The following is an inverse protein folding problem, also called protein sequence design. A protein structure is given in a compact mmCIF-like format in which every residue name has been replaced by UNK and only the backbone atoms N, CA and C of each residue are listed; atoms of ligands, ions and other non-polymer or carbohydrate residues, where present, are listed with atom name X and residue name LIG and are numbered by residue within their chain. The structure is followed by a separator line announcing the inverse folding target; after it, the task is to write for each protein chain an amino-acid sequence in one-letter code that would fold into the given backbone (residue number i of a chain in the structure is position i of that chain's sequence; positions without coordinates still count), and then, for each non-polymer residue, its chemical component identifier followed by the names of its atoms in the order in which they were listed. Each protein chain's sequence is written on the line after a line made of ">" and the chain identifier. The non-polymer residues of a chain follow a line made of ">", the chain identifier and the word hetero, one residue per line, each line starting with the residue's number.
data_IF_973863996409
#
_entry.id   IF_973863996409
#
_cell.length_a   1.000
_cell.length_b   1.000
_cell.length_c   1.000
_cell.angle_alpha   90.00
_cell.angle_beta   90.00
_cell.angle_gamma   90.00
#
_symmetry.space_group_name_H-M   'P 1'
#
loop_
_entity.id
_entity.type
_entity.pdbx_description
1 polymer ?
#
# COMPACT_ATOMS: atom_id res chain seq x y z
N UNK A 1 -19.24 -13.06 -10.92
CA UNK A 1 -18.29 -12.02 -10.17
C UNK A 1 -16.83 -12.24 -10.22
N UNK A 2 -15.91 -11.73 -10.76
CA UNK A 2 -14.71 -12.14 -10.36
C UNK A 2 -14.52 -12.04 -8.88
N UNK A 3 -14.01 -12.59 -7.90
CA UNK A 3 -13.84 -11.90 -6.83
C UNK A 3 -12.21 -11.45 -6.82
N UNK A 4 -12.21 -9.83 -6.82
CA UNK A 4 -10.99 -9.27 -7.17
C UNK A 4 -10.70 -9.51 -5.99
N UNK A 5 -9.30 -9.80 -5.36
CA UNK A 5 -8.57 -9.50 -4.61
C UNK A 5 -8.08 -8.62 -4.23
N UNK A 6 -8.29 -7.96 -2.61
CA UNK A 6 -8.10 -6.45 -2.50
C UNK A 6 -6.82 -6.67 -0.97
N UNK A 7 -6.33 -5.70 -1.18
CA UNK A 7 -4.82 -5.63 0.17
C UNK A 7 -5.72 -4.74 1.31
N UNK A 8 -6.53 -4.10 0.61
CA UNK A 8 -7.62 -3.49 1.49
C UNK A 8 -9.03 -3.42 1.17
N UNK A 9 -9.63 -3.96 2.05
CA UNK A 9 -11.32 -3.71 1.47
C UNK A 9 -11.98 -2.52 1.16
N UNK A 10 -12.64 -2.53 0.44
CA UNK A 10 -13.76 -1.47 -0.53
C UNK A 10 -14.44 -1.30 0.70
N UNK A 11 -15.08 -0.31 1.19
CA UNK A 11 -16.13 -0.36 1.89
C UNK A 11 -17.80 -0.24 0.85
N UNK A 12 -17.93 0.24 0.14
CA UNK A 12 -18.44 0.76 -1.27
C UNK A 12 -17.84 -0.43 -2.78
N UNK A 13 -19.17 -1.06 -2.39
CA UNK A 13 -19.48 -1.77 -3.87
C UNK A 13 -18.98 -0.88 -4.98
N UNK A 14 -18.62 -1.85 -6.19
CA UNK A 14 -17.73 -0.86 -7.46
C UNK A 14 -19.39 -0.50 -8.47
N UNK A 15 -20.18 -1.22 -8.27
CA UNK A 15 -21.91 -0.77 -8.83
C UNK A 15 -22.48 0.64 -8.78
N UNK A 16 -22.00 0.96 -7.24
CA UNK A 16 -22.46 2.40 -6.66
C UNK A 16 -21.82 3.36 -6.64
N UNK A 17 -20.01 2.89 -6.51
CA UNK A 17 -18.95 4.17 -6.66
C UNK A 17 -19.12 4.88 -8.08
N UNK A 18 -19.54 5.55 -8.33
CA UNK A 18 -19.63 6.76 -9.46
C UNK A 18 -18.72 7.74 -9.37
N UNK A 19 -18.71 9.02 -10.14
CA UNK A 19 -18.48 10.27 -10.35
C UNK A 19 -16.79 10.18 -9.65
N UNK A 20 -15.94 9.54 -9.43
CA UNK A 20 -14.79 9.38 -8.42
C UNK A 20 -13.55 8.72 -9.62
N UNK A 21 -13.86 8.33 -10.98
CA UNK A 21 -12.73 8.09 -11.69
C UNK A 21 -11.51 9.35 -11.71
N UNK A 22 -12.01 10.38 -11.86
CA UNK A 22 -10.98 11.14 -11.88
C UNK A 22 -10.17 11.20 -10.77
N UNK A 23 -10.23 11.26 -9.46
CA UNK A 23 -9.56 11.35 -8.79
C UNK A 23 -8.73 10.11 -8.14
N UNK A 24 -9.15 8.50 -8.58
CA UNK A 24 -8.64 7.38 -8.55
C UNK A 24 -7.86 7.49 -9.37
N UNK A 25 -7.87 8.08 -11.25
CA UNK A 25 -7.08 8.32 -12.01
C UNK A 25 -5.82 9.42 -11.44
N UNK A 26 -5.89 10.57 -10.82
CA UNK A 26 -4.90 11.42 -10.63
C UNK A 26 -3.94 10.84 -9.66
N UNK A 27 -4.35 10.31 -8.71
CA UNK A 27 -3.81 9.84 -7.35
C UNK A 27 -3.08 8.30 -8.09
N UNK A 28 -3.58 7.58 -8.33
CA UNK A 28 -2.35 6.51 -9.15
C UNK A 28 -1.70 7.36 -10.31
N UNK A 29 -1.71 7.60 -11.17
CA UNK A 29 -0.84 8.38 -11.70
C UNK A 29 0.35 9.12 -10.98
N UNK A 30 0.50 10.12 -10.12
CA UNK A 30 0.67 10.62 -8.97
C UNK A 30 1.72 9.63 -8.25
N UNK A 31 0.84 8.63 -7.39
CA UNK A 31 1.92 7.71 -6.74
C UNK A 31 2.49 6.92 -8.25
N UNK A 32 2.44 6.37 -9.62
CA UNK A 32 3.44 5.80 -10.25
C UNK A 32 4.82 7.20 -10.42
N UNK A 33 4.39 8.55 -10.71
CA UNK A 33 5.40 9.45 -10.91
C UNK A 33 6.07 9.87 -9.73
N UNK A 34 5.75 9.18 -8.18
CA UNK A 34 6.75 9.07 -7.33
C UNK A 34 7.89 8.10 -7.63
N UNK A 35 8.18 7.51 -8.45
CA UNK A 35 8.93 6.36 -8.71
C UNK A 35 9.83 7.57 -9.86
N UNK A 36 9.79 8.06 -10.22
CA UNK A 36 10.50 8.91 -11.45
C UNK A 36 10.97 10.55 -10.12
N UNK A 37 10.77 10.55 -8.79
CA UNK A 37 10.80 11.46 -7.96
C UNK A 37 10.38 12.94 -8.67
N UNK A 38 9.09 12.86 -9.65
CA UNK A 38 8.58 14.33 -10.57
C UNK A 38 7.18 14.09 -9.33
N UNK A 39 6.73 13.84 -8.32
CA UNK A 39 5.54 14.06 -7.74
C UNK A 39 6.10 14.97 -5.85
N UNK A 40 5.64 15.65 -5.73
CA UNK A 40 5.05 16.30 -4.88
C UNK A 40 4.10 15.55 -3.65
N UNK A 41 3.96 15.85 -2.29
CA UNK A 41 3.31 15.06 -1.37
C UNK A 41 1.98 15.84 -1.28
N UNK A 42 1.20 14.44 -1.82
CA UNK A 42 -0.34 15.57 -2.02
C UNK A 42 -1.22 15.00 -0.68
N UNK A 43 -1.96 15.81 -0.71
CA UNK A 43 -3.62 16.05 0.46
C UNK A 43 -4.72 16.46 -0.29
N UNK A 44 -5.56 15.05 0.47
CA UNK A 44 -7.10 14.95 -0.42
C UNK A 44 -7.76 15.76 0.87
N UNK A 45 -8.54 16.97 1.29
CA UNK A 45 -9.20 17.57 2.27
C UNK A 45 -10.72 18.22 1.95
N UNK A 46 -11.17 17.48 2.73
CA UNK A 46 -13.02 17.71 3.03
C UNK A 46 -13.84 17.17 4.26
N UNK A 47 -15.05 17.10 3.73
CA UNK A 47 -15.60 16.57 4.89
C UNK A 47 -16.23 15.51 5.29
N UNK A 48 -16.45 14.73 6.44
CA UNK A 48 -15.84 13.41 6.50
C UNK A 48 -17.33 12.73 6.05
N UNK A 49 -16.85 11.54 5.71
CA UNK A 49 -18.38 10.42 4.78
C UNK A 49 -18.65 11.41 3.24
N UNK A 50 -16.89 11.88 2.93
CA UNK A 50 -17.16 12.21 1.65
C UNK A 50 -16.42 11.26 0.35
N UNK A 51 -16.12 9.87 0.97
CA UNK A 51 -15.71 8.97 0.17
C UNK A 51 -14.08 8.73 -0.12
N UNK A 52 -13.19 10.07 0.41
CA UNK A 52 -11.87 9.76 0.91
C UNK A 52 -11.11 9.04 0.94
N UNK A 53 -11.77 8.37 1.93
CA UNK A 53 -10.93 7.27 2.43
C UNK A 53 -10.90 5.72 1.30
N UNK A 54 -12.10 5.47 0.34
CA UNK A 54 -12.71 4.54 -0.55
C UNK A 54 -11.64 4.94 -1.35
N UNK A 55 -11.31 6.39 -2.04
CA UNK A 55 -10.21 6.51 -3.11
C UNK A 55 -9.10 6.16 -2.84
N UNK A 56 -8.85 5.71 -1.35
CA UNK A 56 -7.17 6.00 -1.21
C UNK A 56 -7.13 4.35 -1.07
N UNK A 57 -7.86 3.77 -0.45
CA UNK A 57 -8.14 1.71 -0.88
C UNK A 57 -8.16 1.33 -2.35
N UNK A 58 -9.11 2.21 -2.99
CA UNK A 58 -9.02 1.32 -4.48
C UNK A 58 -7.87 1.93 -5.10
N UNK A 59 -7.31 3.22 -4.69
CA UNK A 59 -5.60 3.80 -5.44
C UNK A 59 -5.31 2.52 -4.95
N UNK A 60 -4.77 1.73 -3.55
CA UNK A 60 -4.23 1.06 -3.13
C UNK A 60 -3.97 -0.25 -3.68
N UNK A 61 -5.01 -0.55 -3.71
CA UNK A 61 -5.67 -1.80 -4.65
C UNK A 61 -5.01 -1.88 -5.74
N UNK A 62 -5.43 -0.73 -6.66
CA UNK A 62 -5.08 -0.58 -8.19
C UNK A 62 -3.26 -0.68 -8.41
N UNK A 63 -2.75 0.02 -7.12
CA UNK A 63 -1.13 0.06 -7.18
C UNK A 63 -0.73 -1.44 -7.45
N UNK A 64 -1.37 -2.29 -6.12
CA UNK A 64 -0.75 -3.43 -5.78
C UNK A 64 -1.19 -4.40 -6.82
N UNK A 65 -2.25 -4.31 -7.91
CA UNK A 65 -2.48 -5.71 -8.71
C UNK A 65 -2.47 -5.35 -9.89
N UNK A 66 -2.10 -4.09 -10.28
CA UNK A 66 -2.15 -3.60 -11.92
C UNK A 66 -0.45 -3.31 -12.04
N UNK A 67 0.38 -3.02 -10.78
CA UNK A 67 1.89 -3.10 -11.93
C UNK A 67 2.68 -4.40 -11.33
N UNK A 68 3.86 -4.63 -12.13
CA UNK A 68 4.64 -5.55 -12.19
C UNK A 68 5.84 -5.40 -10.74
N UNK A 69 5.72 -5.89 -9.99
CA UNK A 69 6.87 -5.58 -8.87
C UNK A 69 8.46 -5.77 -9.10
N UNK A 70 8.70 -6.37 -10.08
CA UNK A 70 9.75 -6.50 -11.03
C UNK A 70 9.61 -5.66 -11.50
N UNK A 71 9.30 -4.39 -12.09
CA UNK A 71 9.91 -3.13 -12.42
C UNK A 71 10.13 -2.58 -11.99
N UNK A 72 11.50 -1.66 -12.33
CA UNK A 72 12.13 -0.78 -12.24
C UNK A 72 11.12 0.51 -11.59
N UNK A 73 10.31 0.98 -12.79
CA UNK A 73 9.37 1.97 -11.97
C UNK A 73 7.92 1.49 -11.22
N UNK A 74 7.75 0.07 -10.56
CA UNK A 74 6.73 0.19 -9.55
C UNK A 74 7.27 0.90 -8.65
N UNK A 75 5.84 1.44 -8.05
CA UNK A 75 6.07 1.72 -6.39
C UNK A 75 5.19 0.70 -5.59
N UNK A 76 5.66 0.47 -4.27
CA UNK A 76 5.03 -0.09 -2.89
C UNK A 76 4.26 0.99 -2.72
N UNK A 77 2.49 0.05 -2.91
CA UNK A 77 1.67 0.78 -1.79
C UNK A 77 1.62 0.94 -0.58
N UNK A 78 1.78 1.42 0.03
CA UNK A 78 1.46 1.58 2.07
C UNK A 78 0.63 2.22 2.32
N UNK A 79 -0.85 1.45 2.37
CA UNK A 79 -1.79 1.88 3.42
C UNK A 79 -1.71 1.90 4.60
N UNK A 80 -1.61 2.84 5.56
CA UNK A 80 -2.01 2.82 6.84
C UNK A 80 -3.20 3.92 7.62
N UNK A 81 -3.64 2.90 8.31
CA UNK A 81 -4.72 4.24 9.10
C UNK A 81 -4.03 4.59 10.19
N UNK A 82 -4.11 5.91 10.80
CA UNK A 82 -3.76 6.65 11.85
C UNK A 82 -4.74 6.11 12.79
N UNK A 83 -4.30 5.71 14.04
CA UNK A 83 -5.38 5.31 15.28
C UNK A 83 -5.71 6.84 15.77
N UNK A 84 -7.43 6.99 16.01
CA UNK A 84 -7.75 8.51 16.77
C UNK A 84 -6.90 8.92 17.50
N UNK A 85 -6.14 7.69 18.78
CA UNK A 85 -5.46 8.18 20.22
C UNK A 85 -3.64 7.48 19.98
N UNK A 86 -2.78 8.26 20.16
CA UNK A 86 -1.57 7.91 20.13
C UNK A 86 -1.35 7.69 21.63
N UNK A 87 -1.43 6.51 22.29
CA UNK A 87 -1.14 6.39 24.05
C UNK A 87 0.57 6.47 23.61
N UNK A 88 0.85 5.48 22.80
CA UNK A 88 2.43 5.28 23.00
C UNK A 88 2.85 5.50 22.08
N UNK A 89 4.30 5.85 21.73
CA UNK A 89 5.26 6.55 20.65
C UNK A 89 5.80 5.70 20.34
N UNK A 90 6.63 4.35 20.92
CA UNK A 90 7.10 3.83 20.33
C UNK A 90 6.20 2.67 20.23
N UNK A 91 4.87 1.84 20.66
CA UNK A 91 3.55 1.35 19.99
C UNK A 91 3.68 1.57 18.62
N UNK A 92 3.66 2.81 18.35
CA UNK A 92 2.87 3.47 17.03
C UNK A 92 4.00 3.49 16.43
N UNK A 93 5.49 3.70 16.79
CA UNK A 93 6.64 3.30 15.33
C UNK A 93 6.61 2.37 14.95
N UNK A 94 6.71 1.11 16.09
CA UNK A 94 6.81 -0.56 15.67
C UNK A 94 5.62 -1.33 14.86
N UNK A 95 4.14 -0.71 15.18
CA UNK A 95 2.72 -0.86 14.44
C UNK A 95 3.47 -0.28 13.01
N UNK A 96 3.43 1.13 12.91
CA UNK A 96 3.98 1.43 11.57
C UNK A 96 4.92 1.16 10.88
N UNK A 97 5.94 0.36 11.47
CA UNK A 97 6.90 -0.32 10.25
C UNK A 97 6.61 -1.41 10.15
N UNK A 98 5.95 -2.02 11.31
CA UNK A 98 5.60 -3.70 10.53
C UNK A 98 4.77 -3.67 9.63
N UNK A 99 3.68 -2.48 9.42
CA UNK A 99 3.05 -2.10 8.48
C UNK A 99 3.57 -2.30 7.13
N UNK A 100 4.29 -1.09 7.18
CA UNK A 100 5.28 -1.08 5.98
C UNK A 100 6.20 -2.07 5.69
N UNK A 101 6.78 -2.94 6.43
CA UNK A 101 7.85 -4.31 6.04
C UNK A 101 6.71 -5.38 5.54
N UNK A 102 5.39 -5.17 6.11
CA UNK A 102 4.23 -6.18 5.36
C UNK A 102 3.83 -5.63 4.24
N UNK A 103 3.36 -4.62 4.06
CA UNK A 103 3.01 -4.21 2.34
C UNK A 103 4.43 -3.96 1.61
N UNK A 104 5.84 -3.71 1.79
CA UNK A 104 6.89 -4.56 0.97
C UNK A 104 6.82 -5.37 0.54
N UNK A 105 6.98 -6.51 1.65
CA UNK A 105 6.90 -8.09 1.26
C UNK A 105 6.22 -8.59 0.97
N UNK A 106 4.97 -8.17 0.90
CA UNK A 106 3.49 -8.24 -0.04
C UNK A 106 4.06 -8.06 -1.32
N UNK A 107 4.24 -7.07 -1.59
CA UNK A 107 4.15 -6.70 -2.57
C UNK A 107 5.27 -7.62 -3.87
N UNK A 108 6.34 -7.55 -3.22
CA UNK A 108 7.26 -8.50 -3.91
C UNK A 108 7.56 -9.33 -4.36
N UNK A 109 6.61 -9.97 -3.12
CA UNK A 109 6.29 -11.90 -3.71
C UNK A 109 4.81 -12.26 -4.21
N UNK A 110 3.98 -10.85 -3.90
CA UNK A 110 2.85 -11.00 -4.64
C UNK A 110 1.90 -11.80 -3.74
N UNK A 111 2.46 -11.82 -2.67
CA UNK A 111 0.85 -12.43 -1.44
C UNK A 111 0.50 -11.42 -0.57
N UNK A 112 -0.61 -10.91 -0.76
CA UNK A 112 -1.74 -10.03 -0.24
C UNK A 112 -1.92 -10.46 0.90
N UNK A 113 -2.02 -12.00 1.88
CA UNK A 113 -2.24 -12.44 2.84
C UNK A 113 -1.28 -12.05 4.12
N UNK A 114 0.18 -11.57 3.46
CA UNK A 114 1.19 -11.35 4.50
C UNK A 114 0.98 -9.73 5.19
N UNK A 115 0.30 -9.17 4.69
CA UNK A 115 -0.46 -7.96 4.69
C UNK A 115 -2.32 -8.12 6.20
N UNK A 116 -2.40 -8.88 6.07
CA UNK A 116 -3.77 -8.93 6.84
C UNK A 116 -3.14 -10.29 8.03
N UNK A 117 -1.85 -10.44 7.74
CA UNK A 117 -1.21 -11.81 8.98
C UNK A 117 -0.80 -11.04 10.52
N UNK A 118 -1.04 -11.84 11.02
CA UNK A 118 -0.37 -11.62 12.62
C UNK A 118 1.34 -11.81 12.88
N UNK A 119 2.02 -12.08 11.92
CA UNK A 119 3.80 -12.56 12.01
C UNK A 119 4.14 -11.11 12.78
N UNK A 120 4.65 -11.01 13.26
CA UNK A 120 5.44 -9.80 14.17
C UNK A 120 6.89 -10.17 14.14
N UNK A 121 7.33 -8.36 15.02
CA UNK A 121 9.07 -8.69 15.45
C UNK A 121 9.62 -9.39 14.34
N UNK A 122 10.20 -10.36 15.55
CA UNK A 122 11.76 -11.25 14.57
C UNK A 122 10.88 -12.28 13.37
N UNK A 123 9.95 -12.66 14.18
CA UNK A 123 9.18 -13.41 12.88
C UNK A 123 9.19 -12.76 11.48
N UNK A 124 8.77 -11.41 11.45
CA UNK A 124 8.31 -10.88 10.44
C UNK A 124 9.53 -10.43 9.83
N UNK A 125 10.90 -10.27 10.54
CA UNK A 125 11.98 -9.97 10.00
C UNK A 125 12.93 -11.16 9.66
N UNK A 126 12.72 -11.99 10.13
CA UNK A 126 13.17 -13.39 9.18
C UNK A 126 12.45 -13.82 7.92
N UNK A 127 10.94 -13.82 8.03
CA UNK A 127 10.56 -13.73 6.23
C UNK A 127 11.16 -12.66 5.21
N UNK A 128 11.48 -11.68 5.88
CA UNK A 128 12.22 -10.76 5.38
C UNK A 128 13.38 -10.90 4.88
N UNK A 129 14.32 -11.93 5.40
CA UNK A 129 15.40 -12.49 5.04
C UNK A 129 15.30 -13.25 4.25
N UNK A 130 14.77 -14.13 4.28
CA UNK A 130 13.76 -15.35 3.42
C UNK A 130 13.39 -15.02 2.06
N UNK A 131 12.83 -13.88 2.01
CA UNK A 131 12.49 -13.28 0.92
C UNK A 131 13.78 -12.38 0.05
N UNK A 132 14.61 -11.84 0.48
CA UNK A 132 15.55 -11.21 0.60
C UNK A 132 16.26 -11.47 -1.11
N UNK A 133 16.69 -12.50 -1.21
CA UNK A 133 17.06 -13.15 -2.53
C UNK A 133 16.31 -12.75 -3.95
N UNK A 134 14.71 -12.67 -3.53
CA UNK A 134 14.42 -12.83 -4.70
C UNK A 134 13.29 -11.29 -5.02
N UNK A 135 14.03 -10.14 -4.00
CA UNK A 135 14.11 -8.67 -4.55
C UNK A 135 14.28 -8.61 -6.33
N UNK A 136 13.86 -7.71 -6.57
CA UNK A 136 14.28 -7.14 -7.77
C UNK A 136 15.53 -6.02 -8.29
N UNK A 137 16.20 -5.86 -6.89
CA UNK A 137 17.44 -5.15 -6.70
C UNK A 137 18.67 -5.89 -6.21
N UNK A 138 18.87 -6.69 -7.12
CA UNK A 138 20.24 -7.46 -7.48
C UNK A 138 21.44 -6.26 -8.04
N UNK A 139 21.35 -5.59 -7.88
CA UNK A 139 22.85 -4.67 -7.88
C UNK A 139 22.85 -4.08 -6.46
N UNK A 140 24.16 -4.02 -5.95
CA UNK A 140 24.85 -3.35 -4.91
C UNK A 140 24.91 -1.64 -5.48
N UNK A 141 24.49 -1.28 -4.42
CA UNK A 141 25.16 0.44 -5.09
C UNK A 141 26.42 0.57 -5.22
N UNK A 142 27.24 0.74 -6.31
CA UNK A 142 28.37 1.35 -6.99
C UNK A 142 28.63 2.76 -6.90
#
# INVERSE_FOLDING_TARGET
>A
MKNIPWVVKPLVPEEVYTDREEFLEYFYKAALEAAHRRTMSTVLLGQRRMGKTEIFKRVVNRLFFEQDPKSPHAVVPVYFSFPDTIENKKDFALKYLENFMRYYLAFYTNQPDIITGNTKGEKLINLAKEIRPSFPFKKPWI
#
